data_IF_005810644286
#
_entry.id   IF_005810644286
#
_cell.length_a   1.000
_cell.length_b   1.000
_cell.length_c   1.000
_cell.angle_alpha   90.00
_cell.angle_beta   90.00
_cell.angle_gamma   90.00
#
_symmetry.space_group_name_H-M   'P 1'
#
loop_
_entity.id
_entity.type
_entity.pdbx_description
1 polymer ?
#
# COMPACT_ATOMS: atom_id res chain seq x y z
N UNK A 1 18.08 35.55 54.78
CA UNK A 1 17.38 34.85 54.91
C UNK A 1 16.04 34.82 53.96
N UNK A 2 15.28 33.90 53.42
CA UNK A 2 15.13 32.37 53.54
C UNK A 2 15.25 31.28 52.28
N UNK A 3 16.17 30.10 51.94
CA UNK A 3 15.81 28.64 52.30
C UNK A 3 15.50 28.30 51.10
N UNK A 4 16.45 27.37 50.44
CA UNK A 4 16.64 26.55 49.98
C UNK A 4 15.31 25.42 49.76
N UNK A 5 15.24 24.61 48.26
CA UNK A 5 14.75 23.51 48.27
C UNK A 5 15.08 23.01 46.91
N UNK A 6 16.43 22.42 46.68
CA UNK A 6 16.38 21.80 45.06
C UNK A 6 15.15 20.61 45.27
N UNK A 7 14.79 20.13 44.14
CA UNK A 7 13.86 18.46 44.08
C UNK A 7 14.29 18.07 42.81
N UNK A 8 15.34 16.86 42.95
CA UNK A 8 15.45 16.20 41.70
C UNK A 8 14.27 14.91 41.70
N UNK A 9 14.45 14.40 40.52
CA UNK A 9 13.19 13.48 40.21
C UNK A 9 12.00 13.57 39.59
N UNK A 10 11.56 12.79 38.34
CA UNK A 10 11.65 11.44 38.24
C UNK A 10 11.68 11.34 36.63
N UNK A 11 12.41 10.57 35.85
CA UNK A 11 12.64 9.80 34.90
C UNK A 11 11.60 8.61 34.44
N UNK A 12 10.64 8.76 33.61
CA UNK A 12 9.86 8.07 32.83
C UNK A 12 10.75 6.68 32.49
N UNK A 13 11.27 5.51 32.89
CA UNK A 13 12.02 4.53 32.12
C UNK A 13 10.71 3.24 32.00
N UNK A 14 9.80 4.19 30.84
CA UNK A 14 9.06 2.87 29.86
C UNK A 14 9.77 1.73 29.79
N UNK A 15 10.22 0.98 29.98
CA UNK A 15 10.80 -0.28 29.71
C UNK A 15 9.45 -1.40 29.44
N UNK A 16 9.05 -1.37 28.22
CA UNK A 16 8.03 -1.93 27.49
C UNK A 16 8.72 -3.47 28.18
N UNK A 17 8.62 -4.19 28.67
CA UNK A 17 8.74 -6.25 28.31
C UNK A 17 7.93 -6.49 27.27
N UNK A 18 8.99 -7.03 26.67
CA UNK A 18 8.44 -7.56 25.04
C UNK A 18 8.05 -9.21 25.75
N UNK A 19 7.24 -9.73 26.33
CA UNK A 19 6.54 -11.10 25.88
C UNK A 19 6.39 -11.50 25.16
N UNK A 20 7.88 -12.37 24.69
CA UNK A 20 8.20 -13.30 23.62
C UNK A 20 7.58 -14.65 24.21
N UNK A 21 6.13 -14.96 23.38
CA UNK A 21 5.22 -15.29 23.29
C UNK A 21 5.80 -17.21 22.59
N UNK A 22 6.18 -17.95 23.07
CA UNK A 22 7.03 -19.12 23.11
C UNK A 22 6.09 -19.86 22.67
N UNK A 23 5.45 -20.59 21.38
CA UNK A 23 4.26 -21.24 21.36
C UNK A 23 4.87 -22.93 21.40
N UNK A 24 4.44 -23.38 22.38
CA UNK A 24 4.68 -24.93 22.47
C UNK A 24 4.23 -26.01 21.55
N UNK A 25 4.79 -26.93 21.29
CA UNK A 25 4.52 -27.89 19.94
C UNK A 25 3.93 -29.29 21.05
N UNK A 26 2.35 -29.02 20.76
CA UNK A 26 1.75 -30.47 21.12
C UNK A 26 2.13 -31.38 20.36
N UNK A 27 2.83 -32.32 20.89
CA UNK A 27 3.13 -33.70 20.47
C UNK A 27 1.67 -34.53 20.92
N UNK A 28 0.78 -35.25 19.77
CA UNK A 28 -0.22 -35.75 20.09
C UNK A 28 -0.23 -37.09 18.58
N UNK A 29 0.29 -37.99 19.41
CA UNK A 29 -0.70 -39.18 19.03
C UNK A 29 -1.02 -40.08 17.72
N UNK A 30 -0.39 -40.63 17.47
CA UNK A 30 -1.02 -41.69 16.59
C UNK A 30 -2.25 -42.01 16.22
N UNK A 31 -2.74 -42.40 15.17
CA UNK A 31 -3.96 -43.13 15.11
C UNK A 31 -5.19 -42.23 14.72
N UNK A 32 -5.66 -42.40 13.56
CA UNK A 32 -7.12 -41.77 12.59
C UNK A 32 -6.90 -42.00 11.35
N UNK A 33 -7.41 -42.90 11.06
CA UNK A 33 -7.67 -42.57 9.16
C UNK A 33 -8.70 -41.85 9.19
N UNK A 34 -9.31 -40.58 8.39
CA UNK A 34 -9.85 -40.24 7.66
C UNK A 34 -8.98 -39.78 6.12
N UNK A 35 -9.66 -39.83 5.22
CA UNK A 35 -9.47 -39.94 4.10
C UNK A 35 -9.74 -38.37 3.60
N UNK A 36 -9.03 -37.19 4.06
CA UNK A 36 -9.03 -35.66 2.90
C UNK A 36 -8.53 -35.66 2.17
N UNK A 37 -8.86 -35.81 0.95
CA UNK A 37 -8.33 -35.77 -0.07
C UNK A 37 -7.54 -34.69 -0.66
N UNK A 38 -6.00 -34.58 -0.30
CA UNK A 38 -4.86 -33.76 -0.66
C UNK A 38 -5.20 -32.82 -2.00
N UNK A 39 -5.53 -31.83 -2.47
CA UNK A 39 -5.60 -30.70 -2.97
C UNK A 39 -5.04 -30.97 -3.62
N UNK A 40 -3.78 -31.62 -4.83
CA UNK A 40 -2.82 -31.66 -5.59
C UNK A 40 -2.06 -29.91 -5.52
N UNK A 41 -1.07 -29.77 -5.15
CA UNK A 41 -0.28 -28.42 -5.29
C UNK A 41 -0.24 -28.83 -6.85
N UNK A 42 -0.29 -27.93 -7.98
CA UNK A 42 -0.03 -28.31 -9.06
C UNK A 42 1.68 -27.25 -9.08
N UNK A 43 2.92 -28.42 -9.16
CA UNK A 43 4.36 -28.08 -9.08
C UNK A 43 4.11 -27.39 -10.39
N UNK A 44 3.93 -25.91 -11.01
CA UNK A 44 4.52 -25.39 -12.32
C UNK A 44 6.06 -25.59 -12.19
N UNK A 45 6.93 -26.38 -12.58
CA UNK A 45 8.51 -26.12 -12.63
C UNK A 45 8.37 -26.43 -14.35
N UNK A 46 9.44 -24.95 -14.19
CA UNK A 46 10.14 -25.21 -15.63
C UNK A 46 11.03 -25.98 -15.31
N UNK A 47 11.55 -27.04 -16.11
CA UNK A 47 12.78 -27.95 -16.39
C UNK A 47 13.80 -27.24 -16.84
N UNK A 48 14.42 -27.03 -15.68
CA UNK A 48 16.28 -26.25 -16.42
C UNK A 48 16.69 -27.30 -16.90
N UNK A 49 17.06 -27.77 -18.51
CA UNK A 49 17.74 -28.54 -19.13
C UNK A 49 19.30 -28.13 -18.84
N UNK A 50 19.95 -28.62 -18.01
CA UNK A 50 21.52 -28.62 -17.67
C UNK A 50 21.82 -28.88 -19.48
N UNK A 51 21.97 -27.51 -20.11
CA UNK A 51 23.15 -27.91 -21.17
C UNK A 51 24.14 -27.06 -21.06
N UNK A 52 25.33 -27.22 -21.65
CA UNK A 52 26.78 -26.36 -21.72
C UNK A 52 26.64 -24.94 -22.06
N UNK A 53 26.53 -23.58 -21.42
CA UNK A 53 26.23 -22.55 -22.20
C UNK A 53 27.45 -22.11 -23.51
N UNK A 54 27.18 -22.36 -24.49
CA UNK A 54 28.02 -21.28 -24.95
C UNK A 54 27.76 -19.48 -24.66
N UNK A 55 29.06 -18.73 -24.46
CA UNK A 55 28.61 -17.82 -23.99
C UNK A 55 28.26 -16.74 -25.68
N UNK A 56 27.38 -16.69 -25.15
CA UNK A 56 26.27 -15.37 -26.24
C UNK A 56 25.97 -14.34 -25.68
N UNK A 57 26.89 -13.56 -26.14
CA UNK A 57 26.70 -12.51 -25.94
C UNK A 57 26.00 -12.16 -27.27
N UNK A 58 24.86 -11.75 -26.57
CA UNK A 58 23.55 -11.24 -27.49
C UNK A 58 22.72 -10.31 -26.79
N UNK A 59 22.12 -9.64 -27.99
CA UNK A 59 20.89 -8.32 -27.24
C UNK A 59 20.12 -9.10 -26.43
N UNK A 60 20.08 -8.78 -24.90
CA UNK A 60 18.88 -8.88 -24.29
C UNK A 60 17.81 -8.62 -24.87
N UNK A 61 16.92 -9.43 -25.46
CA UNK A 61 15.53 -9.78 -25.68
C UNK A 61 14.57 -8.40 -24.71
N UNK A 62 14.44 -7.18 -25.34
CA UNK A 62 13.43 -6.78 -24.31
C UNK A 62 12.15 -7.53 -23.81
N UNK A 63 12.71 -8.02 -22.54
CA UNK A 63 11.47 -8.99 -21.33
C UNK A 63 11.00 -8.00 -20.64
N UNK A 64 9.67 -8.04 -20.92
CA UNK A 64 8.65 -7.36 -20.44
C UNK A 64 9.30 -6.93 -18.76
N UNK A 65 9.75 -5.97 -18.97
CA UNK A 65 10.32 -4.89 -17.34
C UNK A 65 9.28 -4.48 -16.60
N UNK A 66 8.57 -4.80 -15.65
CA UNK A 66 7.73 -4.48 -14.53
C UNK A 66 7.75 -2.96 -14.84
N UNK A 67 6.41 -2.70 -15.16
CA UNK A 67 6.20 -1.29 -14.57
C UNK A 67 5.90 -0.77 -13.23
N UNK A 68 6.49 0.31 -12.89
CA UNK A 68 6.14 1.21 -11.56
C UNK A 68 5.70 2.51 -11.55
N UNK A 69 4.30 3.11 -11.29
CA UNK A 69 4.16 4.43 -10.96
C UNK A 69 4.34 4.72 -9.73
N UNK A 70 4.44 5.92 -9.33
CA UNK A 70 4.26 6.82 -8.48
C UNK A 70 4.72 7.86 -8.10
N UNK A 71 3.79 8.76 -7.89
CA UNK A 71 3.47 10.28 -7.89
C UNK A 71 3.67 11.32 -6.97
N UNK A 72 4.88 11.81 -6.35
CA UNK A 72 4.56 12.76 -4.76
C UNK A 72 3.45 13.56 -4.77
N UNK A 73 2.33 13.72 -5.97
CA UNK A 73 1.32 14.63 -5.47
C UNK A 73 0.20 14.29 -4.77
N UNK A 74 0.10 12.30 -4.87
CA UNK A 74 -0.44 11.89 -4.20
C UNK A 74 -0.24 11.90 -2.48
N UNK A 75 0.76 12.13 -2.28
CA UNK A 75 1.15 12.60 -0.55
C UNK A 75 0.58 14.12 0.18
N UNK A 76 -0.18 14.36 -0.71
CA UNK A 76 -1.01 15.96 -0.72
C UNK A 76 -2.25 15.82 -0.10
N UNK A 77 -3.27 14.22 -0.54
CA UNK A 77 -3.88 13.95 0.41
C UNK A 77 -3.63 13.46 1.53
N UNK A 78 -3.76 14.12 2.42
CA UNK A 78 -3.98 14.00 3.68
C UNK A 78 -5.41 15.19 4.58
N UNK A 79 -5.65 14.09 5.87
CA UNK A 79 -6.93 14.52 6.70
C UNK A 79 -6.07 16.21 7.36
N UNK A 80 -7.06 16.75 7.46
CA UNK A 80 -7.57 18.34 7.83
C UNK A 80 -6.64 18.40 9.37
N UNK A 81 -6.91 17.44 9.87
CA UNK A 81 -7.16 17.24 11.32
C UNK A 81 -5.47 17.89 11.38
N UNK A 82 -4.98 17.26 10.66
CA UNK A 82 -3.33 17.52 10.82
C UNK A 82 -2.64 16.76 11.69
N UNK A 83 -3.01 15.24 12.16
CA UNK A 83 -2.64 14.28 13.15
C UNK A 83 -2.77 12.95 12.44
N UNK A 84 -1.56 12.79 11.64
CA UNK A 84 -1.66 11.13 11.32
C UNK A 84 -1.42 10.16 12.16
N UNK A 85 -0.88 10.42 13.38
CA UNK A 85 -1.24 9.34 14.25
C UNK A 85 -2.68 8.87 14.62
N UNK A 86 -4.26 9.41 14.01
CA UNK A 86 -5.27 9.03 14.59
C UNK A 86 -5.66 8.33 12.96
N UNK A 87 -4.99 8.86 11.66
CA UNK A 87 -5.35 8.34 10.35
C UNK A 87 -4.75 7.11 10.03
N UNK A 88 -5.34 5.91 10.48
CA UNK A 88 -4.39 4.51 9.54
C UNK A 88 -4.25 4.70 7.88
N UNK A 89 -4.75 5.42 7.28
CA UNK A 89 -4.73 6.18 5.64
C UNK A 89 -4.05 7.38 6.09
N UNK A 90 -2.61 7.43 5.56
CA UNK A 90 -2.05 8.84 5.59
C UNK A 90 -0.70 8.72 4.40
N UNK A 91 -0.26 9.57 3.99
CA UNK A 91 0.92 9.92 2.72
C UNK A 91 1.83 8.69 2.78
N UNK A 92 1.90 8.40 4.43
CA UNK A 92 3.59 7.51 4.85
C UNK A 92 3.67 5.88 4.04
N UNK A 93 2.22 5.73 4.12
CA UNK A 93 2.11 4.46 3.45
C UNK A 93 2.67 4.17 1.60
N UNK A 94 2.54 5.14 1.06
CA UNK A 94 3.38 5.38 -0.45
C UNK A 94 4.38 5.44 0.16
N UNK A 95 4.70 6.25 0.40
CA UNK A 95 6.38 7.00 1.15
C UNK A 95 7.16 5.94 1.08
N UNK A 96 6.73 5.59 1.98
CA UNK A 96 7.34 3.86 2.90
C UNK A 96 7.94 2.69 2.04
N UNK A 97 6.56 2.69 1.64
CA UNK A 97 6.92 1.64 0.33
C UNK A 97 7.89 2.35 -0.94
N UNK A 98 7.83 3.49 -1.45
CA UNK A 98 8.66 3.93 -2.45
C UNK A 98 10.17 4.03 -2.07
N UNK A 99 10.17 4.40 -0.35
CA UNK A 99 11.44 4.29 0.12
C UNK A 99 12.24 2.94 0.13
N UNK A 100 11.66 1.87 0.51
CA UNK A 100 12.06 0.31 0.43
C UNK A 100 12.45 -0.09 -0.62
N UNK A 101 11.85 0.02 -1.53
CA UNK A 101 12.09 -0.11 -3.04
C UNK A 101 13.04 0.25 -3.62
N UNK A 102 13.45 1.59 -3.18
CA UNK A 102 14.43 2.62 -3.50
C UNK A 102 15.61 1.96 -3.07
N UNK A 103 15.53 1.55 -1.55
CA UNK A 103 16.59 1.06 -0.64
C UNK A 103 17.33 0.01 -0.83
N UNK A 104 16.46 -0.92 -1.74
CA UNK A 104 16.67 -2.44 -1.82
C UNK A 104 16.72 -2.33 -3.42
N UNK A 105 17.21 -1.32 -4.46
CA UNK A 105 17.42 -1.55 -5.65
C UNK A 105 16.45 -1.59 -6.69
N UNK A 106 15.25 -2.54 -6.04
CA UNK A 106 14.22 -3.09 -7.01
C UNK A 106 13.72 -1.48 -8.23
N UNK A 107 13.59 -1.02 -7.69
CA UNK A 107 13.10 0.35 -8.77
C UNK A 107 13.80 0.84 -9.80
N UNK A 108 15.29 0.19 -9.97
CA UNK A 108 16.65 0.00 -11.13
C UNK A 108 16.11 -0.69 -11.85
N UNK A 109 15.37 -2.33 -11.64
CA UNK A 109 15.07 -2.82 -11.91
C UNK A 109 13.28 -2.94 -13.09
N UNK A 110 12.77 -1.92 -12.77
CA UNK A 110 11.42 -1.81 -12.86
C UNK A 110 11.82 -0.65 -14.02
N UNK A 111 10.87 -0.40 -15.11
CA UNK A 111 9.87 0.73 -16.34
C UNK A 111 9.33 1.87 -15.14
N UNK A 112 9.59 2.94 -15.07
CA UNK A 112 9.13 3.83 -14.45
C UNK A 112 8.11 4.37 -15.66
N UNK A 113 6.88 4.01 -14.77
CA UNK A 113 5.43 4.59 -15.65
C UNK A 113 4.97 5.77 -15.24
N UNK A 114 5.25 7.35 -16.19
CA UNK A 114 4.73 8.38 -15.65
C UNK A 114 2.92 8.63 -15.05
N UNK A 115 2.61 9.07 -13.94
CA UNK A 115 0.95 8.74 -13.50
C UNK A 115 0.23 10.17 -14.33
N UNK A 116 -1.04 9.81 -14.71
CA UNK A 116 -1.75 11.17 -15.09
C UNK A 116 -2.52 10.98 -13.68
N UNK A 117 -4.15 12.08 -14.05
CA UNK A 117 -4.39 11.80 -13.58
C UNK A 117 -6.02 11.37 -14.36
N UNK A 118 -7.03 10.83 -13.99
CA UNK A 118 -8.19 10.21 -14.61
C UNK A 118 -9.03 10.99 -15.33
N UNK A 119 -9.88 11.27 -16.27
CA UNK A 119 -10.49 12.39 -16.96
C UNK A 119 -12.32 11.81 -16.09
N UNK A 120 -12.76 13.00 -15.84
CA UNK A 120 -14.54 12.93 -15.25
C UNK A 120 -14.65 11.56 -16.26
N UNK A 121 -14.73 11.60 -17.56
CA UNK A 121 -15.71 10.30 -18.30
C UNK A 121 -14.77 9.01 -18.05
N UNK A 122 -13.69 8.76 -17.76
CA UNK A 122 -12.75 7.32 -17.15
C UNK A 122 -13.25 6.98 -16.01
N UNK A 123 -13.93 7.91 -14.81
CA UNK A 123 -14.73 7.47 -13.66
C UNK A 123 -15.63 7.25 -13.54
N UNK A 124 -16.37 7.91 -14.77
CA UNK A 124 -18.22 7.70 -14.67
C UNK A 124 -18.22 6.35 -15.64
N UNK A 125 -17.13 5.85 -15.86
CA UNK A 125 -17.39 3.83 -16.19
C UNK A 125 -17.52 3.04 -15.26
N UNK A 126 -17.62 3.98 -14.04
CA UNK A 126 -17.76 2.89 -13.04
C UNK A 126 -18.61 3.72 -11.72
N UNK A 127 -18.82 5.19 -11.66
CA UNK A 127 -19.68 5.83 -10.54
C UNK A 127 -20.20 6.86 -11.70
N UNK A 128 -21.38 7.06 -10.73
CA UNK A 128 -22.61 7.80 -11.19
C UNK A 128 -21.77 9.31 -11.55
N UNK A 129 -22.46 10.08 -12.20
CA UNK A 129 -22.05 11.72 -12.63
C UNK A 129 -21.48 12.38 -11.44
N UNK A 130 -22.85 12.48 -10.43
CA UNK A 130 -22.81 12.65 -9.36
C UNK A 130 -21.41 12.81 -8.25
N UNK A 131 -21.48 11.64 -8.19
CA UNK A 131 -20.07 11.15 -7.30
C UNK A 131 -19.04 11.91 -8.11
N UNK A 132 -18.64 11.34 -9.24
CA UNK A 132 -17.53 12.24 -9.68
C UNK A 132 -17.54 13.33 -9.82
N UNK A 133 -18.43 14.32 -10.12
CA UNK A 133 -18.31 15.58 -10.10
C UNK A 133 -17.93 16.00 -8.31
N UNK A 134 -18.38 15.12 -7.73
CA UNK A 134 -18.38 15.97 -6.04
C UNK A 134 -16.87 15.03 -5.73
N UNK A 135 -16.13 14.54 -6.39
CA UNK A 135 -15.12 13.76 -5.55
C UNK A 135 -13.84 13.56 -6.93
N UNK A 136 -14.35 14.06 -7.77
CA UNK A 136 -13.35 14.53 -9.17
C UNK A 136 -12.96 15.49 -9.48
N UNK A 137 -13.48 16.49 -8.85
CA UNK A 137 -12.93 17.99 -9.55
C UNK A 137 -12.37 18.54 -8.10
N UNK A 138 -12.03 19.60 -8.36
CA UNK A 138 -11.36 21.10 -7.47
C UNK A 138 -12.62 21.48 -6.67
N UNK A 139 -12.83 21.40 -5.75
CA UNK A 139 -13.54 22.12 -5.08
C UNK A 139 -14.03 23.57 -5.83
N UNK A 140 -13.15 24.10 -6.34
CA UNK A 140 -12.90 25.92 -6.58
C UNK A 140 -13.85 25.70 -7.99
N UNK A 141 -13.60 24.96 -8.86
CA UNK A 141 -14.41 24.05 -9.98
C UNK A 141 -15.44 24.11 -9.95
N UNK A 142 -15.94 22.94 -8.75
CA UNK A 142 -17.39 22.68 -8.40
C UNK A 142 -18.28 23.73 -8.19
N UNK A 143 -17.89 24.91 -7.71
CA UNK A 143 -18.96 26.55 -7.54
C UNK A 143 -19.03 26.93 -9.17
N UNK A 144 -18.41 26.37 -9.89
CA UNK A 144 -18.66 25.95 -11.54
C UNK A 144 -20.21 25.86 -12.34
N UNK A 145 -20.57 24.47 -11.71
CA UNK A 145 -20.99 23.44 -11.88
C UNK A 145 -22.50 23.70 -11.05
N UNK A 146 -23.76 23.26 -12.14
CA UNK A 146 -24.73 23.66 -11.60
C UNK A 146 -25.31 22.93 -10.39
N UNK A 147 -25.91 23.74 -9.39
CA UNK A 147 -25.89 23.23 -8.21
C UNK A 147 -26.73 21.92 -7.67
N UNK A 148 -28.05 21.72 -9.10
CA UNK A 148 -28.49 21.17 -9.32
C UNK A 148 -27.64 19.54 -9.76
N UNK A 149 -27.21 19.47 -10.36
CA UNK A 149 -25.95 18.23 -10.27
C UNK A 149 -25.20 17.83 -9.06
N UNK A 150 -24.44 19.01 -8.30
CA UNK A 150 -23.97 18.65 -7.14
C UNK A 150 -25.11 18.26 -6.10
N UNK A 151 -26.12 18.30 -5.75
CA UNK A 151 -27.59 18.01 -5.01
C UNK A 151 -27.94 16.58 -5.32
N UNK A 152 -27.29 15.87 -6.48
CA UNK A 152 -28.09 14.40 -6.67
C UNK A 152 -29.62 15.01 -7.18
N UNK A 153 -30.03 14.66 -8.07
CA UNK A 153 -31.40 14.09 -8.41
C UNK A 153 -32.10 13.21 -7.30
N UNK A 154 -32.53 13.60 -6.26
CA UNK A 154 -33.29 13.05 -5.30
C UNK A 154 -34.84 12.16 -6.04
N UNK A 155 -34.71 11.69 -6.90
CA UNK A 155 -36.04 11.05 -7.90
C UNK A 155 -35.60 9.58 -8.10
N UNK A 156 -36.20 8.57 -7.06
CA UNK A 156 -37.14 7.75 -7.99
C UNK A 156 -35.98 6.05 -7.47
N UNK A 157 -36.34 5.72 -6.23
CA UNK A 157 -36.71 4.11 -6.30
C UNK A 157 -37.92 4.14 -5.36
#
# INVERSE_FOLDING_TARGET
QAAFMQQPFLEPQHTRALSVHQAQLAVVGMDGLEKHRLFSRTHSSPAASILPHPAMDGPLQPGSATGIAYDPLMLKHQCICGNSTTHPEHAGRIQSIWSRLQETGLLNKCERIQGRKASLEEIQLVHSEHHSLLYGTNPLDGQKLDPRTLLGDASQK
#
